data_IF_896212084002
#
_entry.id   IF_896212084002
#
_cell.length_a   1.000
_cell.length_b   1.000
_cell.length_c   1.000
_cell.angle_alpha   90.00
_cell.angle_beta   90.00
_cell.angle_gamma   90.00
#
_symmetry.space_group_name_H-M   'P 1'
#
loop_
_entity.id
_entity.type
_entity.pdbx_description
1 polymer ?
#
# COMPACT_ATOMS: atom_id res chain seq x y z
N UNK A 1 4.73 -16.53 -15.75
CA UNK A 1 5.49 -15.43 -14.63
C UNK A 1 7.06 -15.11 -15.18
N UNK A 2 7.69 -13.94 -14.21
CA UNK A 2 8.85 -13.98 -14.40
C UNK A 2 9.50 -15.11 -14.08
N UNK A 3 10.38 -15.81 -14.66
CA UNK A 3 11.65 -16.76 -14.71
C UNK A 3 12.51 -16.78 -13.60
N UNK A 4 12.99 -15.17 -12.83
CA UNK A 4 13.56 -14.72 -12.07
C UNK A 4 13.32 -14.68 -10.85
N UNK A 5 12.02 -15.17 -10.53
CA UNK A 5 11.37 -14.31 -9.16
C UNK A 5 10.44 -15.90 -8.84
N UNK A 6 10.47 -16.26 -7.78
CA UNK A 6 10.32 -17.27 -6.68
C UNK A 6 8.55 -16.90 -6.76
N UNK A 7 7.96 -18.47 -7.14
CA UNK A 7 6.70 -18.68 -7.30
C UNK A 7 6.09 -18.03 -6.19
N UNK A 8 5.26 -17.52 -6.14
CA UNK A 8 3.84 -17.32 -4.94
C UNK A 8 4.37 -16.63 -3.92
N UNK A 9 5.83 -15.64 -3.93
CA UNK A 9 5.85 -15.15 -2.93
C UNK A 9 5.73 -13.73 -2.40
N UNK A 10 5.34 -13.31 -3.95
CA UNK A 10 4.76 -11.55 -3.85
C UNK A 10 4.70 -11.29 -2.95
N UNK A 11 3.71 -11.67 -2.12
CA UNK A 11 2.94 -10.99 -0.79
C UNK A 11 4.04 -10.70 0.00
N UNK A 12 5.46 -11.98 0.42
CA UNK A 12 6.76 -11.47 0.57
C UNK A 12 7.98 -10.53 0.18
N UNK A 13 7.76 -10.08 -1.27
CA UNK A 13 8.38 -9.01 -1.75
C UNK A 13 7.73 -7.91 -1.35
N UNK A 14 6.56 -7.93 -0.98
CA UNK A 14 5.28 -6.23 -0.59
C UNK A 14 5.55 -5.74 0.62
N UNK A 15 6.03 -7.22 1.56
CA UNK A 15 6.07 -6.67 3.02
C UNK A 15 7.76 -6.85 3.10
N UNK A 16 9.00 -7.17 2.34
CA UNK A 16 10.22 -7.02 2.38
C UNK A 16 10.71 -5.82 2.07
N UNK A 17 9.62 -5.55 1.37
CA UNK A 17 10.27 -3.94 0.63
C UNK A 17 9.97 -2.83 1.64
N UNK A 18 8.73 -3.03 2.11
CA UNK A 18 8.58 -2.29 3.42
C UNK A 18 9.30 -2.58 4.59
N UNK A 19 10.19 -3.48 4.89
CA UNK A 19 11.00 -3.95 5.94
C UNK A 19 12.65 -3.36 5.63
N UNK A 20 12.85 -3.34 4.30
CA UNK A 20 14.32 -2.32 3.56
C UNK A 20 13.16 -0.43 3.98
N UNK A 21 12.69 -0.30 3.47
CA UNK A 21 12.26 1.04 3.77
C UNK A 21 12.68 1.65 5.02
N UNK A 22 12.30 0.66 6.06
CA UNK A 22 12.17 0.81 7.45
C UNK A 22 13.65 0.60 8.08
N UNK A 23 14.30 -0.03 7.68
CA UNK A 23 15.71 -0.23 7.82
C UNK A 23 16.76 1.01 7.42
N UNK A 24 16.56 1.54 6.17
CA UNK A 24 17.21 2.56 5.46
C UNK A 24 16.81 3.69 5.94
N UNK A 25 15.77 3.98 6.70
CA UNK A 25 14.90 5.29 6.57
C UNK A 25 14.54 5.67 5.40
N UNK A 26 14.02 5.37 4.78
CA UNK A 26 13.58 5.93 3.61
C UNK A 26 12.04 6.65 3.54
N UNK A 27 11.58 5.89 4.55
CA UNK A 27 10.02 6.42 4.73
C UNK A 27 9.21 6.61 3.60
N UNK A 28 8.93 5.96 2.13
CA UNK A 28 8.33 5.74 1.16
C UNK A 28 7.62 5.07 1.00
N UNK A 29 8.31 3.88 1.05
CA UNK A 29 6.95 2.73 1.12
C UNK A 29 5.69 2.37 2.51
N UNK A 30 4.69 2.74 1.69
CA UNK A 30 3.39 2.55 2.97
C UNK A 30 3.77 1.37 3.56
N UNK A 31 3.15 1.30 4.95
CA UNK A 31 3.86 0.31 6.06
C UNK A 31 3.17 -1.14 5.89
N UNK A 32 3.52 -1.98 5.32
CA UNK A 32 3.08 -3.17 4.70
C UNK A 32 3.64 -4.57 5.73
N UNK A 33 2.64 -5.18 5.90
CA UNK A 33 3.24 -6.78 6.68
C UNK A 33 2.65 -7.98 6.17
N UNK A 34 2.95 -9.10 6.92
CA UNK A 34 2.15 -10.14 6.41
C UNK A 34 1.00 -9.91 7.26
N UNK A 35 0.02 -10.49 7.49
CA UNK A 35 -1.47 -10.83 7.93
C UNK A 35 -1.83 -12.12 7.37
N UNK A 36 -2.92 -12.44 8.07
CA UNK A 36 -3.91 -13.09 7.65
C UNK A 36 -5.13 -12.90 8.17
N UNK A 37 -5.92 -12.80 7.15
CA UNK A 37 -7.42 -11.96 7.07
C UNK A 37 -8.42 -13.24 6.39
N UNK A 38 -9.46 -13.31 7.24
CA UNK A 38 -10.81 -13.73 6.34
C UNK A 38 -11.63 -12.61 5.91
N UNK A 39 -12.36 -13.49 4.74
CA UNK A 39 -13.54 -12.43 4.35
C UNK A 39 -14.28 -13.31 3.45
N UNK A 40 -15.91 -12.80 3.47
CA UNK A 40 -16.60 -13.72 2.59
C UNK A 40 -16.14 -12.96 1.00
N UNK A 41 -15.83 -12.01 0.51
CA UNK A 41 -15.63 -11.32 -0.42
C UNK A 41 -14.02 -11.96 -1.28
N UNK A 42 -13.03 -12.38 -0.37
CA UNK A 42 -12.17 -13.15 -1.14
C UNK A 42 -12.71 -14.38 -1.88
N UNK A 43 -11.96 -15.06 -2.70
CA UNK A 43 -11.91 -15.91 -3.45
C UNK A 43 -11.69 -17.35 -2.78
N UNK A 44 -12.61 -18.30 -2.33
CA UNK A 44 -12.51 -19.33 -1.73
C UNK A 44 -13.12 -20.33 -2.59
N UNK A 45 -12.61 -22.04 -2.28
CA UNK A 45 -13.01 -23.08 -3.34
C UNK A 45 -14.44 -23.24 -2.80
N UNK A 46 -15.56 -24.23 -4.14
CA UNK A 46 -16.45 -24.23 -3.29
C UNK A 46 -16.27 -25.02 -1.98
N UNK A 47 -15.32 -26.05 -1.97
CA UNK A 47 -15.35 -27.17 -0.52
C UNK A 47 -15.32 -26.02 0.39
N UNK A 48 -14.22 -25.61 0.34
CA UNK A 48 -14.36 -23.79 1.69
C UNK A 48 -15.53 -23.18 2.23
N UNK A 49 -16.27 -22.76 0.90
CA UNK A 49 -17.52 -22.15 1.47
C UNK A 49 -18.83 -23.21 2.44
N UNK A 50 -18.82 -24.15 1.28
CA UNK A 50 -19.22 -25.35 1.75
C UNK A 50 -19.17 -26.12 3.22
N UNK A 51 -17.68 -26.33 3.66
CA UNK A 51 -17.85 -26.59 4.97
C UNK A 51 -17.85 -25.27 5.49
N UNK A 52 -17.39 -24.32 5.50
CA UNK A 52 -17.98 -23.23 6.65
C UNK A 52 -19.94 -22.63 6.98
N UNK A 53 -20.32 -23.08 5.77
CA UNK A 53 -21.69 -22.56 6.27
C UNK A 53 -22.22 -24.14 6.73
N UNK A 54 -21.95 -25.29 6.59
CA UNK A 54 -22.03 -26.22 6.58
C UNK A 54 -21.68 -26.33 8.68
N UNK A 55 -20.48 -26.04 8.90
CA UNK A 55 -20.30 -25.89 10.27
C UNK A 55 -20.90 -25.10 11.07
N UNK A 56 -21.18 -23.89 10.13
CA UNK A 56 -22.10 -22.90 11.23
C UNK A 56 -23.42 -23.17 11.17
N UNK A 57 -24.03 -24.07 10.02
CA UNK A 57 -25.25 -24.50 10.65
C UNK A 57 -25.69 -25.51 11.67
N UNK A 58 -24.43 -26.20 11.58
CA UNK A 58 -24.58 -27.25 12.55
C UNK A 58 -24.27 -26.72 13.55
N UNK A 59 -23.69 -25.54 14.11
CA UNK A 59 -23.31 -24.89 15.01
C UNK A 59 -24.21 -24.07 15.67
N UNK A 60 -25.30 -23.40 14.80
CA UNK A 60 -26.31 -22.89 15.44
C UNK A 60 -27.28 -23.95 15.75
N UNK A 61 -27.96 -25.43 14.86
CA UNK A 61 -28.70 -26.20 15.20
C UNK A 61 -28.22 -27.22 16.48
N UNK A 62 -27.18 -27.71 16.60
CA UNK A 62 -26.59 -28.25 17.81
C UNK A 62 -25.59 -27.71 17.95
N UNK A 63 -26.07 -26.75 19.46
CA UNK A 63 -24.82 -25.82 19.90
C UNK A 63 -23.83 -27.33 20.72
N UNK A 64 -24.15 -27.84 20.90
CA UNK A 64 -23.05 -29.35 21.99
C UNK A 64 -22.39 -29.59 21.25
N UNK A 65 -22.40 -29.85 19.73
CA UNK A 65 -21.31 -30.26 18.79
C UNK A 65 -20.86 -29.62 18.28
N UNK A 66 -21.67 -28.01 18.14
CA UNK A 66 -20.32 -26.73 17.70
C UNK A 66 -19.31 -26.33 18.66
N UNK A 67 -19.66 -26.81 20.09
CA UNK A 67 -18.63 -26.50 21.04
C UNK A 67 -17.20 -26.60 20.54
N UNK A 68 -17.18 -28.35 19.83
CA UNK A 68 -15.85 -29.29 19.36
C UNK A 68 -15.46 -28.08 18.00
N UNK A 69 -16.24 -27.12 17.64
CA UNK A 69 -15.05 -26.81 16.42
C UNK A 69 -14.39 -25.74 16.69
N UNK A 70 -13.48 -26.20 15.98
CA UNK A 70 -12.19 -25.01 16.71
C UNK A 70 -12.10 -23.60 16.06
N UNK A 71 -12.88 -24.27 14.77
CA UNK A 71 -12.90 -22.54 13.90
C UNK A 71 -14.58 -22.88 13.26
N UNK A 72 -14.87 -21.70 13.29
CA UNK A 72 -16.63 -21.58 12.49
C UNK A 72 -16.18 -20.42 11.66
N UNK A 73 -16.65 -20.59 10.37
CA UNK A 73 -16.21 -19.80 9.00
C UNK A 73 -15.14 -20.40 8.08
N UNK A 74 -14.98 -18.96 7.59
CA UNK A 74 -13.88 -19.21 6.30
C UNK A 74 -12.64 -19.59 6.74
N UNK A 75 -11.52 -20.16 6.06
CA UNK A 75 -10.22 -20.09 6.75
C UNK A 75 -9.39 -18.55 6.37
N UNK A 76 -8.88 -18.13 6.87
CA UNK A 76 -8.02 -17.24 6.63
C UNK A 76 -6.96 -17.52 5.65
N UNK A 77 -6.55 -16.22 5.05
CA UNK A 77 -5.49 -16.54 3.91
C UNK A 77 -4.65 -15.17 4.13
N UNK A 78 -2.87 -16.03 4.13
CA UNK A 78 -1.74 -15.18 4.24
C UNK A 78 -1.78 -14.15 3.16
N UNK A 79 -1.51 -13.04 3.48
CA UNK A 79 -1.08 -12.19 1.94
C UNK A 79 -0.32 -11.02 2.90
N UNK A 80 0.05 -10.33 2.44
CA UNK A 80 0.41 -8.40 2.52
C UNK A 80 -0.87 -7.42 2.98
N UNK A 81 -0.67 -6.76 3.45
CA UNK A 81 -1.41 -5.60 4.05
C UNK A 81 -0.68 -4.53 4.05
N UNK A 82 -0.75 -3.71 2.96
CA UNK A 82 -0.42 -2.25 3.24
C UNK A 82 -1.17 -1.03 3.75
N UNK A 83 -0.85 -0.33 4.39
CA UNK A 83 -1.56 1.08 4.83
C UNK A 83 -1.95 1.56 3.58
N UNK A 84 -3.26 1.95 3.45
CA UNK A 84 -3.70 2.75 2.28
C UNK A 84 -3.27 4.52 2.70
N UNK A 85 -2.90 5.17 1.45
CA UNK A 85 -1.91 6.80 1.73
C UNK A 85 -3.42 7.19 0.59
N UNK A 86 -3.31 8.23 1.45
CA UNK A 86 -5.00 9.59 0.69
C UNK A 86 -4.26 10.29 0.41
N UNK A 87 -4.69 11.13 -0.71
CA UNK A 87 -4.51 12.18 -1.53
C UNK A 87 -2.74 11.94 -2.79
N UNK A 88 -2.82 11.27 -2.99
CA UNK A 88 -1.88 10.36 -3.63
C UNK A 88 -2.28 10.12 -5.35
N UNK A 89 -1.68 10.62 -6.13
CA UNK A 89 -2.31 10.32 -7.51
C UNK A 89 -0.91 9.54 -8.25
N UNK A 90 -0.87 8.67 -9.52
CA UNK A 90 -0.04 8.54 -10.20
C UNK A 90 1.13 9.32 -10.32
N UNK A 91 2.17 8.53 -10.28
CA UNK A 91 3.73 9.48 -11.09
C UNK A 91 3.78 10.10 -12.06
N UNK A 92 3.33 9.37 -13.00
CA UNK A 92 2.97 9.72 -14.68
C UNK A 92 1.81 10.93 -14.94
N UNK A 93 0.98 11.11 -14.23
CA UNK A 93 -0.13 12.37 -13.72
C UNK A 93 0.66 13.60 -13.51
N UNK A 94 1.03 13.38 -12.32
CA UNK A 94 1.92 15.10 -12.00
C UNK A 94 3.45 15.23 -12.74
N UNK A 95 3.83 13.74 -13.28
CA UNK A 95 5.29 14.47 -14.15
C UNK A 95 4.96 15.65 -15.37
N UNK A 96 4.04 14.70 -16.31
CA UNK A 96 3.27 15.28 -17.32
C UNK A 96 2.66 16.86 -16.96
N UNK A 97 2.09 17.18 -15.63
CA UNK A 97 2.08 18.29 -15.20
C UNK A 97 3.40 19.07 -15.26
N UNK A 98 4.72 18.77 -14.35
CA UNK A 98 5.38 19.20 -14.01
C UNK A 98 6.36 19.59 -15.57
N UNK A 99 6.26 19.12 -16.96
CA UNK A 99 6.40 19.36 -18.02
C UNK A 99 5.68 20.43 -18.36
N UNK A 100 4.55 20.54 -18.17
CA UNK A 100 3.64 21.96 -18.34
C UNK A 100 4.06 23.10 -17.52
N UNK A 101 4.15 22.64 -16.16
CA UNK A 101 4.27 23.94 -15.04
C UNK A 101 5.08 23.60 -14.26
N UNK A 102 6.56 24.07 -14.23
CA UNK A 102 7.52 23.56 -13.67
C UNK A 102 7.40 23.88 -12.50
N UNK A 103 7.72 23.05 -11.51
CA UNK A 103 8.10 23.22 -9.78
C UNK A 103 8.83 24.52 -9.67
N UNK A 104 8.88 25.20 -8.16
CA UNK A 104 9.98 26.27 -7.92
C UNK A 104 10.33 24.95 -7.39
N UNK A 105 11.78 26.11 -6.94
CA UNK A 105 12.89 25.32 -7.53
C UNK A 105 13.24 24.44 -5.33
N UNK A 106 12.55 25.30 -4.66
CA UNK A 106 12.76 24.60 -3.43
C UNK A 106 11.96 23.15 -3.67
N UNK A 107 10.59 22.95 -4.16
CA UNK A 107 9.82 21.79 -4.32
C UNK A 107 10.40 20.80 -5.15
N UNK A 108 11.28 21.52 -6.41
CA UNK A 108 11.96 20.66 -6.99
C UNK A 108 13.00 19.81 -6.64
N UNK A 109 13.83 20.50 -5.41
CA UNK A 109 14.67 19.77 -5.08
C UNK A 109 14.12 18.87 -3.89
N UNK A 110 12.88 19.21 -3.24
CA UNK A 110 12.33 17.96 -2.21
C UNK A 110 12.00 17.06 -2.95
N UNK A 111 11.48 17.18 -4.32
CA UNK A 111 10.86 15.85 -5.26
C UNK A 111 11.93 14.99 -5.41
N UNK A 112 13.35 15.37 -5.81
CA UNK A 112 14.55 14.78 -6.18
C UNK A 112 15.07 14.15 -4.90
N UNK A 113 15.10 14.59 -3.90
CA UNK A 113 15.37 13.76 -2.46
C UNK A 113 14.94 12.64 -2.81
N UNK A 114 13.31 12.79 -2.59
CA UNK A 114 12.32 11.56 -2.63
C UNK A 114 12.19 10.67 -3.96
N UNK A 115 12.82 11.21 -4.68
CA UNK A 115 12.80 10.30 -6.47
C UNK A 115 14.04 9.58 -5.94
N UNK A 116 15.65 10.08 -5.29
CA UNK A 116 17.14 9.70 -4.98
C UNK A 116 16.47 8.08 -4.06
N UNK A 117 15.35 8.64 -2.65
CA UNK A 117 15.08 7.44 -1.82
C UNK A 117 14.35 6.46 -3.03
N UNK A 118 13.07 6.29 -3.85
CA UNK A 118 12.80 5.41 -4.59
C UNK A 118 13.98 4.55 -5.31
N UNK A 119 15.18 5.19 -6.05
CA UNK A 119 15.89 4.85 -6.86
C UNK A 119 16.92 3.65 -5.85
N UNK A 120 17.32 3.96 -4.79
CA UNK A 120 17.77 3.29 -3.82
C UNK A 120 16.93 2.06 -3.60
N UNK A 121 15.95 2.53 -3.10
CA UNK A 121 14.87 1.19 -2.77
C UNK A 121 14.55 -0.14 -3.67
N UNK A 122 14.08 0.32 -5.33
CA UNK A 122 14.11 -0.16 -6.29
C UNK A 122 15.80 -1.00 -6.62
N UNK A 123 16.37 -0.47 -6.26
CA UNK A 123 18.57 -1.00 -6.70
C UNK A 123 18.30 -1.96 -5.93
N UNK A 124 18.36 -1.88 -4.59
CA UNK A 124 18.51 -2.51 -3.89
C UNK A 124 18.05 -3.74 -3.51
N UNK A 125 16.19 -3.43 -3.75
CA UNK A 125 15.63 -4.69 -3.70
C UNK A 125 15.62 -5.19 -5.38
N UNK A 126 16.29 -5.03 -6.54
CA UNK A 126 15.99 -5.22 -7.77
C UNK A 126 14.92 -5.51 -8.13
N UNK A 127 13.45 -4.19 -8.13
CA UNK A 127 12.51 -4.47 -8.26
C UNK A 127 12.19 -4.50 -9.98
N UNK A 128 11.85 -5.44 -10.58
CA UNK A 128 11.62 -5.78 -11.77
C UNK A 128 10.33 -5.27 -12.26
N UNK A 129 9.46 -4.51 -11.64
CA UNK A 129 8.35 -3.60 -12.44
C UNK A 129 8.24 -2.29 -11.71
N UNK A 130 8.89 -1.50 -11.64
CA UNK A 130 8.76 -0.16 -11.54
C UNK A 130 8.28 0.55 -12.95
N UNK A 131 6.91 0.67 -13.30
CA UNK A 131 6.54 1.49 -14.13
C UNK A 131 6.35 2.89 -13.09
N UNK A 132 5.82 4.00 -14.27
CA UNK A 132 5.02 5.45 -13.46
C UNK A 132 4.02 5.09 -13.10
N UNK A 133 3.17 4.33 -13.41
CA UNK A 133 1.75 3.85 -12.58
C UNK A 133 2.03 3.53 -11.23
N UNK A 134 3.47 2.73 -10.99
CA UNK A 134 3.52 1.80 -9.29
C UNK A 134 4.18 2.91 -8.65
N UNK A 135 3.80 3.83 -8.69
CA UNK A 135 4.66 4.68 -7.69
C UNK A 135 3.70 5.79 -7.62
N UNK A 136 3.64 6.86 -6.45
CA UNK A 136 2.64 7.87 -6.07
C UNK A 136 3.18 9.09 -6.19
N UNK A 137 2.51 10.00 -6.31
CA UNK A 137 3.18 11.49 -5.52
C UNK A 137 2.25 12.14 -5.20
N UNK A 138 1.91 12.93 -4.01
CA UNK A 138 1.46 13.86 -3.33
C UNK A 138 1.59 15.00 -3.28
N UNK A 139 1.05 16.35 -3.74
CA UNK A 139 1.48 17.54 -3.94
C UNK A 139 0.09 18.19 -3.04
N UNK A 140 0.61 18.84 -2.22
CA UNK A 140 -0.02 19.64 -1.30
C UNK A 140 0.59 21.10 -1.70
N UNK A 141 -0.17 22.18 -2.45
CA UNK A 141 -0.48 23.54 -2.74
C UNK A 141 -0.78 24.28 -1.26
N UNK A 142 0.27 25.10 -0.59
CA UNK A 142 0.07 25.89 0.21
C UNK A 142 -1.60 26.49 0.28
N UNK A 143 -2.28 26.51 0.96
CA UNK A 143 -3.36 27.59 1.08
C UNK A 143 -3.40 28.36 1.02
N UNK A 144 -4.28 29.65 -0.29
CA UNK A 144 -3.87 30.95 -0.72
C UNK A 144 -4.99 31.11 0.41
N UNK A 145 -4.77 32.57 1.36
CA UNK A 145 -5.99 32.81 2.38
C UNK A 145 -7.42 33.12 2.53
N UNK A 146 -7.63 33.34 0.99
CA UNK A 146 -9.24 33.14 -0.02
C UNK A 146 -10.11 32.25 0.78
N UNK A 147 -9.72 30.78 1.09
CA UNK A 147 -10.71 29.83 1.13
C UNK A 147 -11.22 28.81 2.54
N UNK A 148 -10.12 30.07 3.62
CA UNK A 148 -10.56 29.65 4.85
C UNK A 148 -11.50 30.53 5.44
N UNK A 149 -12.73 30.27 5.61
CA UNK A 149 -13.89 31.02 6.05
C UNK A 149 -13.60 30.90 7.78
N UNK A 150 -12.27 30.72 8.27
CA UNK A 150 -12.02 30.76 10.02
C UNK A 150 -10.51 30.96 10.36
N UNK A 151 -10.56 32.47 10.76
CA UNK A 151 -8.98 32.07 11.30
C UNK A 151 -8.51 31.59 12.27
N UNK A 152 -7.77 30.41 12.01
CA UNK A 152 -6.67 29.86 12.97
C UNK A 152 -5.56 30.66 13.11
N UNK A 153 -5.00 30.54 14.18
CA UNK A 153 -3.81 31.25 14.42
C UNK A 153 -2.15 30.21 13.45
N UNK A 154 -2.77 29.19 13.22
CA UNK A 154 -1.34 28.17 12.39
C UNK A 154 -0.80 28.77 11.55
N UNK A 155 0.34 29.02 11.38
CA UNK A 155 1.02 29.29 10.26
C UNK A 155 0.90 28.34 8.83
N UNK A 156 0.44 29.16 7.89
CA UNK A 156 0.30 28.52 6.65
C UNK A 156 1.51 27.59 6.47
N UNK A 157 0.72 26.33 5.85
CA UNK A 157 1.58 25.09 5.79
C UNK A 157 2.21 25.31 4.61
N UNK A 158 3.51 24.94 4.49
CA UNK A 158 4.00 25.23 3.11
C UNK A 158 4.31 24.16 2.32
N UNK A 159 3.96 24.47 0.86
CA UNK A 159 3.98 23.42 -0.14
C UNK A 159 4.89 22.22 0.34
N UNK A 160 4.44 21.11 -0.10
CA UNK A 160 5.07 19.79 0.14
C UNK A 160 5.26 18.87 -1.07
N UNK A 161 5.80 18.14 -1.22
CA UNK A 161 5.80 17.19 -2.66
C UNK A 161 6.21 15.66 -1.57
N UNK A 162 5.51 14.60 -1.66
CA UNK A 162 5.92 12.74 -1.16
C UNK A 162 5.69 12.33 -2.40
N UNK A 163 7.08 11.28 -1.80
CA UNK A 163 6.64 9.96 -3.01
C UNK A 163 6.27 9.05 -1.69
N UNK A 164 5.16 8.25 -2.25
CA UNK A 164 4.67 6.43 -2.12
C UNK A 164 5.29 5.70 -3.20
N UNK A 165 6.13 4.53 -3.01
CA UNK A 165 6.59 3.58 -3.43
C UNK A 165 5.25 2.35 -3.17
N UNK A 166 4.45 2.11 -3.93
CA UNK A 166 3.38 0.94 -3.78
C UNK A 166 3.74 -0.59 -4.64
N UNK A 167 2.58 -1.12 -5.13
CA UNK A 167 3.21 -2.27 -5.72
C UNK A 167 4.67 -2.83 -5.76
N UNK A 168 5.29 -3.68 -4.89
CA UNK A 168 6.39 -3.79 -4.35
C UNK A 168 6.77 -5.67 -4.62
N UNK A 169 5.49 -5.92 -5.33
CA UNK A 169 5.59 -7.26 -5.44
C UNK A 169 6.33 -8.50 -6.24
N UNK A 170 7.29 -7.89 -7.03
CA UNK A 170 8.14 -8.32 -8.51
C UNK A 170 8.97 -7.48 -8.36
N UNK A 171 9.57 -7.97 -6.81
CA UNK A 171 11.36 -7.45 -6.42
C UNK A 171 11.79 -8.44 -6.36
#
# INVERSE_FOLDING_TARGET
>A
GRSCLVPNQGYLSEAGASLVDQKLQLNIVPKTKVVSLASRTFNYSAIDRAKASTKRNVSERFPKVGRHFNRIGLPPKAGSFQMYVQGYKDADFWLRKFESEKLPEPLQYQFQLQFERLVVLDYIIRNTDRGNDNWLIKYLKAQTPSEAGEVTWQSPKPSEIKIAAIDNGLA
#
